data_IF_838374680709
#
_entry.id   IF_838374680709
#
_cell.length_a   1.000
_cell.length_b   1.000
_cell.length_c   1.000
_cell.angle_alpha   90.00
_cell.angle_beta   90.00
_cell.angle_gamma   90.00
#
_symmetry.space_group_name_H-M   'P 1'
#
loop_
_entity.id
_entity.type
_entity.pdbx_description
1 polymer ?
#
# COMPACT_ATOMS: atom_id res chain seq x y z
N UNK A 1 -4.22 -6.63 0.06
CA UNK A 1 -3.47 -7.76 -0.15
C UNK A 1 -3.20 -7.81 -1.43
N UNK A 2 -2.23 -7.39 -2.02
CA UNK A 2 -2.36 -7.17 -3.52
C UNK A 2 -1.09 -6.36 -4.25
N UNK A 3 -0.14 -5.80 -3.50
CA UNK A 3 1.20 -5.64 -3.83
C UNK A 3 2.12 -6.08 -3.45
N UNK A 4 2.81 -6.42 -3.79
CA UNK A 4 4.44 -7.32 -3.75
C UNK A 4 5.50 -6.46 -2.35
N UNK A 5 6.09 -7.10 -1.65
CA UNK A 5 6.44 -5.87 -0.78
C UNK A 5 8.15 -5.38 -1.36
N UNK A 6 8.08 -5.05 -2.44
CA UNK A 6 9.06 -4.69 -3.05
C UNK A 6 8.90 -3.27 -3.40
N UNK A 7 10.27 -2.40 -3.46
CA UNK A 7 10.30 -0.77 -3.62
C UNK A 7 9.60 -0.68 -5.15
N UNK A 8 8.52 0.04 -5.51
CA UNK A 8 8.40 0.64 -6.29
C UNK A 8 7.34 -0.46 -7.39
N UNK A 9 6.42 -1.40 -6.50
CA UNK A 9 5.30 -2.28 -7.06
C UNK A 9 4.13 -1.01 -6.92
N UNK A 10 4.10 -0.38 -6.30
CA UNK A 10 2.82 0.94 -6.37
C UNK A 10 2.66 1.25 -8.04
N UNK A 11 4.12 1.82 -8.52
CA UNK A 11 4.37 1.94 -10.12
C UNK A 11 3.01 1.33 -11.19
N UNK A 12 3.55 -0.26 -10.64
CA UNK A 12 2.67 -1.24 -11.48
C UNK A 12 1.35 -1.20 -11.48
N UNK A 13 0.75 -1.61 -10.33
CA UNK A 13 -0.73 -1.01 -9.50
C UNK A 13 -1.24 0.16 -10.30
N UNK A 14 -0.44 1.24 -10.57
CA UNK A 14 -1.23 2.39 -11.16
C UNK A 14 -1.35 2.68 -12.73
N UNK A 15 -0.47 1.99 -13.33
CA UNK A 15 -0.55 1.26 -14.89
C UNK A 15 -2.51 0.91 -14.65
N UNK A 16 -2.57 -0.29 -14.64
CA UNK A 16 -3.68 -1.32 -13.59
C UNK A 16 -4.59 0.23 -13.50
N UNK A 17 -4.55 0.81 -12.61
CA UNK A 17 -6.34 1.48 -12.23
C UNK A 17 -6.23 3.21 -13.29
N UNK A 18 -5.08 3.30 -13.87
CA UNK A 18 -4.91 4.17 -15.30
C UNK A 18 -5.95 3.60 -16.42
N UNK A 19 -5.63 2.53 -16.69
CA UNK A 19 -6.06 1.69 -17.68
C UNK A 19 -8.01 1.46 -17.24
N UNK A 20 -7.92 0.84 -16.04
CA UNK A 20 -9.78 1.04 -15.32
C UNK A 20 -9.99 2.34 -15.76
N UNK A 21 -9.89 3.26 -15.55
CA UNK A 21 -10.28 4.98 -15.28
C UNK A 21 -9.95 5.33 -17.02
N UNK A 22 -9.80 5.27 -18.50
CA UNK A 22 -9.29 5.39 -19.19
C UNK A 22 -8.37 6.38 -19.45
N UNK A 23 -8.08 7.08 -18.38
CA UNK A 23 -6.75 8.05 -18.19
C UNK A 23 -4.90 7.47 -19.13
N UNK A 24 -4.62 8.24 -20.02
CA UNK A 24 -3.37 7.94 -21.01
C UNK A 24 -2.16 7.74 -19.65
N UNK A 25 -1.74 6.78 -19.69
CA UNK A 25 -0.42 6.53 -19.06
C UNK A 25 1.23 7.92 -19.31
N UNK A 26 0.66 8.91 -20.35
CA UNK A 26 1.32 9.73 -19.78
C UNK A 26 1.71 10.62 -18.58
N UNK A 27 0.82 9.97 -17.48
CA UNK A 27 0.74 10.86 -16.52
C UNK A 27 1.75 10.22 -15.41
N UNK A 28 2.19 9.11 -15.25
CA UNK A 28 2.86 8.50 -14.79
C UNK A 28 3.97 9.10 -14.59
N UNK A 29 5.01 9.71 -15.42
CA UNK A 29 6.44 10.46 -14.81
C UNK A 29 5.79 11.54 -14.05
N UNK A 30 4.60 12.18 -13.77
CA UNK A 30 4.79 13.22 -13.07
C UNK A 30 4.24 12.07 -11.31
N UNK A 31 4.42 11.40 -10.63
CA UNK A 31 3.57 10.37 -10.32
C UNK A 31 5.35 9.84 -9.19
N UNK A 32 6.15 9.64 -10.50
CA UNK A 32 7.43 8.98 -10.08
C UNK A 32 7.91 9.68 -9.24
N UNK A 33 7.85 10.95 -8.77
CA UNK A 33 8.57 12.42 -8.85
C UNK A 33 8.41 12.36 -7.26
N UNK A 34 7.19 12.14 -6.98
CA UNK A 34 6.49 11.93 -5.55
C UNK A 34 6.63 10.05 -4.88
N UNK A 35 6.38 9.28 -6.10
CA UNK A 35 6.80 8.01 -5.55
C UNK A 35 7.20 7.57 -4.67
N UNK A 36 8.64 8.07 -4.50
CA UNK A 36 9.89 7.14 -3.40
C UNK A 36 9.16 7.67 -1.79
N UNK A 37 8.93 8.87 -1.67
CA UNK A 37 8.94 8.92 -0.28
C UNK A 37 6.99 8.36 0.07
N UNK A 38 6.41 8.44 -0.65
CA UNK A 38 5.26 7.78 -0.60
C UNK A 38 4.93 5.89 -0.75
N UNK A 39 5.82 5.95 -1.38
CA UNK A 39 6.40 4.27 -1.10
C UNK A 39 6.59 3.77 0.74
N UNK A 40 7.32 4.65 0.77
CA UNK A 40 7.81 4.40 1.95
C UNK A 40 7.00 4.76 3.23
N UNK A 41 6.59 5.63 2.88
CA UNK A 41 4.90 5.89 3.62
C UNK A 41 4.54 4.98 4.00
N UNK A 42 3.97 4.28 2.74
CA UNK A 42 2.68 2.75 2.26
C UNK A 42 3.37 1.72 3.12
N UNK A 43 4.73 2.00 3.33
CA UNK A 43 5.01 0.49 3.53
C UNK A 43 5.02 0.63 5.45
N UNK A 44 5.32 1.87 5.82
CA UNK A 44 5.81 2.29 7.29
C UNK A 44 4.06 2.16 8.19
N UNK A 45 2.61 3.09 7.25
CA UNK A 45 1.54 2.16 7.72
C UNK A 45 0.74 1.10 7.41
N UNK A 46 1.29 -0.14 6.82
CA UNK A 46 1.03 -1.04 6.12
C UNK A 46 1.63 -1.61 7.52
N UNK A 47 2.68 -1.59 7.86
CA UNK A 47 3.46 -2.37 8.95
C UNK A 47 2.56 -2.19 10.10
N UNK A 48 2.77 -0.92 10.36
CA UNK A 48 1.47 -0.67 11.53
C UNK A 48 -0.05 -1.23 11.94
N UNK A 49 -0.59 -1.04 10.67
CA UNK A 49 -1.50 -1.68 10.88
C UNK A 49 -2.13 -2.89 11.27
N UNK A 50 -0.60 -3.94 10.60
CA UNK A 50 -0.99 -5.09 11.00
C UNK A 50 -0.28 -5.10 12.93
N UNK A 51 0.52 -4.78 13.20
CA UNK A 51 0.99 -4.28 14.41
C UNK A 51 -0.34 -3.65 15.71
N UNK A 52 -1.06 -2.65 14.65
CA UNK A 52 -2.30 -2.57 15.99
C UNK A 52 -3.21 -4.27 16.00
N UNK A 53 -3.54 -4.53 14.36
CA UNK A 53 -4.42 -5.80 14.40
C UNK A 53 -4.38 -6.73 15.24
N UNK A 54 -2.40 -7.27 15.10
CA UNK A 54 -2.52 -8.06 16.24
C UNK A 54 -2.61 -8.38 17.41
N UNK A 55 -2.58 -6.68 17.83
CA UNK A 55 -2.76 -6.68 19.53
C UNK A 55 -3.92 -6.53 19.78
N UNK A 56 -4.91 -5.94 19.05
CA UNK A 56 -6.41 -6.03 19.18
C UNK A 56 -6.96 -7.38 18.79
N UNK A 57 -6.53 -8.45 17.69
CA UNK A 57 -6.84 -9.93 18.37
C UNK A 57 -6.03 -10.41 19.76
N UNK A 58 -4.99 -9.77 20.06
CA UNK A 58 -4.26 -10.66 21.59
C UNK A 58 -5.77 -10.13 22.47
N UNK A 59 -5.77 -9.07 22.57
CA UNK A 59 -6.88 -8.39 23.51
C UNK A 59 -7.88 -9.07 23.67
N UNK A 60 -8.48 -9.36 22.21
CA UNK A 60 -9.92 -10.24 22.08
C UNK A 60 -10.09 -11.45 22.36
N UNK A 61 -8.58 -12.21 21.94
CA UNK A 61 -8.33 -13.73 22.46
C UNK A 61 -8.08 -14.23 23.75
N UNK A 62 -7.49 -12.84 24.55
CA UNK A 62 -7.96 -13.40 26.06
C UNK A 62 -8.52 -12.92 26.73
N UNK A 63 -10.09 -12.45 25.97
CA UNK A 63 -11.13 -12.30 26.84
C UNK A 63 -12.15 -13.34 26.70
N UNK A 64 -11.57 -13.90 25.28
CA UNK A 64 -12.46 -15.58 25.28
C UNK A 64 -12.10 -16.84 26.09
N UNK A 65 -10.58 -16.47 26.36
CA UNK A 65 -10.38 -17.43 27.36
C UNK A 65 -10.71 -17.20 28.81
#
# INVERSE_FOLDING_TARGET
>A
VGAAGIPGAGLIMMMVVLDSVGLPHTYIPLILVVDRILDMFRTATNVWGDLVATKILDTKTKFEK
#
